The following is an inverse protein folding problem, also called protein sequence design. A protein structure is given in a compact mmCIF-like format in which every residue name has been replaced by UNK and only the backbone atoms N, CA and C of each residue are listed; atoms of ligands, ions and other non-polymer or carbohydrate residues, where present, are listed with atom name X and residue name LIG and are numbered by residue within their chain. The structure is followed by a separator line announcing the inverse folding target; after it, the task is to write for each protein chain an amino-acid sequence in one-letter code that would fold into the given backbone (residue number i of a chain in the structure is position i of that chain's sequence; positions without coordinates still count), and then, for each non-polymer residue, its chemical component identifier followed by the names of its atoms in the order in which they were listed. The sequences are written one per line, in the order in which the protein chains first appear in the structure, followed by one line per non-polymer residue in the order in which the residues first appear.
data_IF_983924190517
#
_entry.id   IF_983924190517
#
_cell.length_a   1.000
_cell.length_b   1.000
_cell.length_c   1.000
_cell.angle_alpha   90.00
_cell.angle_beta   90.00
_cell.angle_gamma   90.00
#
_symmetry.space_group_name_H-M   'P 1'
#
loop_
_entity.id
_entity.type
_entity.pdbx_description
1 polymer ?
#
# COMPACT_ATOMS: atom_id res chain seq x y z
N UNK A 1 25.52 50.58 -29.67
CA UNK A 1 24.94 49.95 -28.12
C UNK A 1 24.23 49.49 -28.32
N UNK A 2 23.95 47.90 -27.10
CA UNK A 2 23.00 47.42 -26.74
C UNK A 2 21.72 46.61 -27.30
N UNK A 3 21.85 45.17 -27.60
CA UNK A 3 20.54 44.54 -28.43
C UNK A 3 19.58 44.25 -26.96
N UNK A 4 18.41 44.39 -27.34
CA UNK A 4 17.37 44.62 -26.12
C UNK A 4 16.12 43.02 -27.52
N UNK A 5 16.44 41.83 -27.80
CA UNK A 5 15.16 40.98 -26.95
C UNK A 5 14.33 41.53 -27.04
N UNK A 6 13.25 40.72 -28.40
CA UNK A 6 12.67 39.91 -28.26
C UNK A 6 12.20 39.02 -27.36
N UNK A 7 10.76 39.00 -27.11
CA UNK A 7 9.70 37.48 -26.77
C UNK A 7 8.82 38.07 -26.28
N UNK A 8 7.48 38.21 -26.99
CA UNK A 8 5.93 38.17 -26.27
C UNK A 8 5.01 36.90 -26.31
N UNK A 9 4.69 36.64 -25.63
CA UNK A 9 3.64 35.59 -25.77
C UNK A 9 3.55 34.11 -26.06
N UNK A 10 3.96 33.41 -24.88
CA UNK A 10 3.74 31.98 -24.55
C UNK A 10 2.90 32.01 -23.73
N UNK A 11 1.82 31.94 -24.05
CA UNK A 11 0.58 31.51 -22.81
C UNK A 11 -0.50 30.83 -23.32
N UNK A 12 -0.27 29.71 -23.58
CA UNK A 12 -0.91 28.52 -24.05
C UNK A 12 -0.60 27.20 -23.30
N UNK A 13 -0.37 26.99 -22.17
CA UNK A 13 -0.16 25.77 -21.61
C UNK A 13 -0.69 25.72 -19.98
N UNK A 14 -2.25 25.72 -20.17
CA UNK A 14 -3.26 25.40 -19.16
C UNK A 14 -4.39 24.36 -19.03
N UNK A 15 -3.76 23.37 -19.87
CA UNK A 15 -5.26 22.50 -20.76
C UNK A 15 -4.51 20.80 -20.03
N UNK A 16 -3.72 20.55 -19.52
CA UNK A 16 -2.77 19.45 -18.89
C UNK A 16 -2.77 19.69 -17.31
N UNK A 17 -3.71 19.29 -16.04
CA UNK A 17 -3.71 18.08 -15.78
C UNK A 17 -5.14 17.55 -15.16
N UNK A 18 -6.19 17.23 -15.67
CA UNK A 18 -7.06 16.75 -15.24
C UNK A 18 -7.00 15.10 -15.73
N UNK A 19 -6.18 14.53 -15.80
CA UNK A 19 -6.22 13.12 -15.56
C UNK A 19 -6.63 12.93 -14.21
N UNK A 20 -7.89 12.59 -14.36
CA UNK A 20 -8.93 11.83 -13.08
C UNK A 20 -8.24 10.33 -13.37
N UNK A 21 -7.07 9.80 -13.29
CA UNK A 21 -6.88 8.54 -13.20
C UNK A 21 -8.03 8.30 -12.50
N UNK A 22 -8.76 7.20 -12.66
CA UNK A 22 -9.57 5.52 -11.32
C UNK A 22 -8.36 5.13 -10.90
N UNK A 23 -7.52 5.23 -9.98
CA UNK A 23 -6.43 4.84 -9.43
C UNK A 23 -6.69 3.96 -9.10
N UNK A 24 -7.16 2.49 -9.44
CA UNK A 24 -7.19 1.06 -9.35
C UNK A 24 -5.91 1.14 -7.94
N UNK A 25 -6.77 1.14 -6.57
CA UNK A 25 -5.69 0.68 -5.14
C UNK A 25 -4.48 -0.51 -6.11
N UNK A 26 -3.60 -0.01 -5.59
CA UNK A 26 -2.47 -0.85 -5.47
C UNK A 26 -1.93 -1.60 -4.30
N UNK A 27 -2.51 -2.77 -3.91
CA UNK A 27 -2.43 -3.30 -2.75
C UNK A 27 -1.09 -3.76 -2.35
N UNK A 28 -0.35 -4.52 -3.59
CA UNK A 28 0.73 -5.23 -3.25
C UNK A 28 2.07 -4.35 -3.16
N UNK A 29 2.64 -5.24 -2.49
CA UNK A 29 3.86 -4.43 -2.00
C UNK A 29 4.44 -4.81 -0.37
N UNK A 30 5.04 -3.62 0.25
CA UNK A 30 5.44 -4.40 1.71
C UNK A 30 4.78 -3.07 3.06
N UNK A 31 4.28 -3.47 4.37
CA UNK A 31 3.62 -2.67 4.52
C UNK A 31 4.04 -2.71 5.96
N UNK A 32 3.97 -1.30 6.53
CA UNK A 32 4.57 -1.17 8.18
C UNK A 32 3.41 -0.13 8.32
N UNK A 33 3.35 -1.00 10.18
CA UNK A 33 2.34 -0.57 10.90
C UNK A 33 3.07 0.00 12.04
N UNK A 34 2.18 0.39 13.17
CA UNK A 34 3.41 0.94 14.28
C UNK A 34 3.79 -0.31 14.96
N UNK A 35 4.43 -0.05 16.36
CA UNK A 35 5.18 -1.35 17.08
C UNK A 35 6.08 -2.13 15.72
N UNK A 36 6.44 -1.74 14.63
CA UNK A 36 7.21 -2.80 13.69
C UNK A 36 5.85 -3.82 13.04
N UNK A 37 4.81 -3.81 13.17
CA UNK A 37 3.73 -4.78 12.74
C UNK A 37 4.58 -4.63 10.58
N UNK A 38 4.53 -5.36 10.70
CA UNK A 38 4.84 -5.45 8.96
C UNK A 38 3.62 -6.91 8.26
N UNK A 39 3.56 -6.40 7.18
CA UNK A 39 3.18 -7.21 6.22
C UNK A 39 3.49 -7.40 5.00
N UNK A 40 3.28 -8.52 3.69
CA UNK A 40 3.35 -8.24 2.67
C UNK A 40 2.35 -8.52 1.98
N UNK A 41 1.87 -8.15 0.67
CA UNK A 41 0.75 -8.56 -0.45
C UNK A 41 1.60 -8.70 -1.38
N UNK A 42 1.17 -9.88 -1.88
CA UNK A 42 1.32 -10.89 -2.70
C UNK A 42 0.02 -10.93 -4.20
N UNK A 43 -0.50 -10.92 -5.20
CA UNK A 43 -0.79 -11.31 -6.32
C UNK A 43 -0.45 -12.55 -6.70
N UNK A 44 -1.37 -13.63 -7.19
CA UNK A 44 -1.31 -14.92 -7.71
C UNK A 44 -1.84 -14.52 -9.48
N UNK A 45 -3.14 -13.78 -9.14
CA UNK A 45 -3.89 -14.06 -10.67
C UNK A 45 -4.10 -12.30 -10.77
N UNK A 46 -4.11 -11.40 -10.52
CA UNK A 46 -4.21 -10.46 -10.65
C UNK A 46 -5.72 -10.07 -9.66
N UNK A 47 -6.59 -11.39 -9.53
CA UNK A 47 -8.35 -11.35 -8.80
C UNK A 47 -7.86 -12.02 -7.32
N UNK A 48 -7.01 -12.60 -6.44
CA UNK A 48 -6.39 -13.55 -5.89
C UNK A 48 -5.42 -12.72 -4.70
N UNK A 49 -5.53 -12.48 -3.65
CA UNK A 49 -4.07 -11.89 -2.78
C UNK A 49 -4.06 -12.74 -1.58
N UNK A 50 -2.74 -12.75 -1.73
CA UNK A 50 -2.27 -13.45 -0.05
C UNK A 50 -1.54 -11.96 0.74
N UNK A 51 -2.10 -12.09 1.63
CA UNK A 51 -1.41 -11.17 2.89
C UNK A 51 -1.21 -12.13 4.30
N UNK A 52 0.68 -11.47 4.00
CA UNK A 52 1.55 -12.85 4.82
C UNK A 52 2.35 -11.68 5.90
N UNK A 53 2.16 -12.61 7.05
CA UNK A 53 2.65 -11.63 8.09
C UNK A 53 3.26 -13.05 8.84
N UNK A 54 4.31 -12.87 10.31
CA UNK A 54 5.15 -13.50 10.73
C UNK A 54 4.07 -14.68 11.58
N UNK A 55 2.58 -14.63 11.06
CA UNK A 55 1.87 -15.13 11.49
C UNK A 55 0.88 -16.46 11.07
N UNK A 56 1.41 -15.82 9.56
CA UNK A 56 1.62 -17.09 8.70
C UNK A 56 0.58 -15.99 7.22
N UNK A 57 -0.31 -17.18 6.27
CA UNK A 57 -0.97 -16.13 4.99
C UNK A 57 -2.45 -16.42 5.24
N UNK A 58 -2.70 -14.94 4.82
CA UNK A 58 -4.44 -14.80 4.64
C UNK A 58 -4.74 -14.56 3.50
N UNK A 59 -5.67 -15.12 2.69
CA UNK A 59 -6.30 -15.41 1.40
C UNK A 59 -7.38 -14.14 1.32
N UNK A 60 -6.84 -13.22 0.38
CA UNK A 60 -8.19 -11.98 0.30
C UNK A 60 -8.49 -11.28 -1.28
N UNK A 61 -9.75 -10.94 -1.44
CA UNK A 61 -10.41 -10.65 -2.88
C UNK A 61 -10.46 -8.91 -2.78
N UNK A 62 -10.60 -8.53 -3.74
CA UNK A 62 -10.74 -7.18 -4.00
C UNK A 62 -12.61 -7.28 -4.19
N UNK A 63 -13.10 -6.01 -3.19
CA UNK A 63 -14.25 -6.15 -2.93
C UNK A 63 -14.52 -4.59 -2.46
N UNK A 64 -15.94 -4.14 -3.52
CA UNK A 64 -15.64 -2.79 -2.88
C UNK A 64 -14.79 -1.53 -2.08
N UNK A 65 -14.02 -1.92 -3.85
CA UNK A 65 -12.49 -0.90 -3.51
C UNK A 65 -11.60 -1.62 -2.39
N UNK A 66 -12.09 -2.54 -1.55
CA UNK A 66 -11.08 -2.81 -0.25
C UNK A 66 -11.04 -4.58 -0.71
N UNK A 67 -9.62 -4.61 -0.10
CA UNK A 67 -8.98 -6.34 -0.11
C UNK A 67 -9.86 -6.44 1.28
N UNK A 68 -10.25 -7.44 1.15
CA UNK A 68 -11.43 -8.67 2.06
C UNK A 68 -11.20 -9.71 1.59
N UNK A 69 -11.37 -10.10 3.28
CA UNK A 69 -11.54 -11.69 3.66
C UNK A 69 -11.70 -11.74 4.96
N UNK A 70 -11.57 -13.53 5.29
CA UNK A 70 -12.14 -14.10 6.75
C UNK A 70 -11.34 -15.08 7.13
N UNK A 71 -10.55 -14.83 8.04
CA UNK A 71 -10.29 -15.85 8.76
C UNK A 71 -10.62 -17.64 9.13
N UNK A 72 -9.92 -18.09 9.45
CA UNK A 72 -10.63 -19.41 10.22
C UNK A 72 -11.33 -19.48 11.24
N UNK A 73 -11.45 -17.93 11.54
CA UNK A 73 -12.65 -18.17 13.40
C UNK A 73 -13.86 -17.13 12.76
N UNK A 74 -13.68 -17.24 11.18
CA UNK A 74 -15.04 -16.40 10.95
C UNK A 74 -14.45 -14.52 10.66
N UNK A 75 -13.81 -14.17 11.30
CA UNK A 75 -13.51 -12.41 11.48
C UNK A 75 -13.03 -12.14 10.29
N UNK A 76 -13.59 -11.11 10.05
CA UNK A 76 -13.69 -10.54 8.91
C UNK A 76 -12.27 -9.36 9.23
N UNK A 77 -11.61 -9.04 8.12
CA UNK A 77 -10.57 -8.17 7.44
C UNK A 77 -10.22 -7.68 6.54
N UNK A 78 -10.40 -6.01 6.32
CA UNK A 78 -10.60 -5.58 5.16
C UNK A 78 -9.38 -4.58 4.92
N UNK A 79 -8.54 -3.90 4.22
CA UNK A 79 -7.43 -3.56 3.47
C UNK A 79 -7.97 -1.88 2.44
N UNK A 80 -8.11 -0.81 3.29
CA UNK A 80 -7.87 0.51 1.90
C UNK A 80 -6.52 0.79 1.72
N UNK A 81 -6.57 1.58 0.64
CA UNK A 81 -4.83 1.92 0.39
C UNK A 81 -4.93 3.20 -0.60
N UNK A 82 -4.62 4.29 0.01
CA UNK A 82 -4.14 5.46 -1.20
C UNK A 82 -2.67 6.02 -0.87
N UNK A 83 -2.28 5.58 -2.25
CA UNK A 83 -1.55 5.74 -2.49
C UNK A 83 -0.27 5.04 -1.91
N UNK A 84 0.65 5.70 -1.18
CA UNK A 84 1.40 4.51 0.05
C UNK A 84 1.00 4.58 1.61
N UNK A 85 -0.01 4.99 1.52
CA UNK A 85 -0.66 4.66 3.03
C UNK A 85 -1.92 3.90 2.77
N UNK A 86 -1.91 2.79 4.03
CA UNK A 86 -3.33 2.06 3.86
C UNK A 86 -3.69 2.61 5.55
N UNK A 87 -4.98 1.67 5.50
CA UNK A 87 -5.92 1.52 6.76
C UNK A 87 -6.11 -0.32 6.78
N UNK A 88 -5.71 -0.63 7.70
CA UNK A 88 -6.38 -2.83 7.69
C UNK A 88 -6.92 -2.62 8.95
N UNK A 89 -7.76 -3.11 8.94
CA UNK A 89 -9.19 -3.43 9.85
C UNK A 89 -9.28 -5.16 9.86
N UNK A 90 -8.95 -5.43 11.22
CA UNK A 90 -8.94 -6.84 11.88
C UNK A 90 -10.27 -6.85 13.28
N UNK A 91 -10.86 -7.30 12.61
CA UNK A 91 -12.02 -7.25 13.16
C UNK A 91 -12.52 -6.03 14.23
N UNK A 92 -12.67 -5.14 15.41
CA UNK A 92 -12.60 -3.93 15.49
C UNK A 92 -11.70 -3.39 15.81
N UNK A 93 -10.37 -3.81 15.20
CA UNK A 93 -9.07 -2.82 15.47
C UNK A 93 -8.95 -2.34 14.00
N UNK A 94 -8.96 -1.21 13.54
CA UNK A 94 -8.10 -0.10 12.75
C UNK A 94 -6.60 -0.03 12.91
N UNK A 95 -5.68 -0.03 12.13
CA UNK A 95 -4.43 0.45 11.97
C UNK A 95 -4.18 0.51 10.84
N UNK A 96 -3.58 2.05 10.84
CA UNK A 96 -2.53 2.32 9.77
C UNK A 96 -1.08 1.82 9.70
N UNK A 97 -1.06 1.83 8.19
CA UNK A 97 0.00 1.61 7.55
C UNK A 97 0.82 2.40 6.59
N UNK A 98 2.14 2.05 6.36
CA UNK A 98 2.98 3.05 5.49
C UNK A 98 3.39 2.13 4.00
N UNK A 99 3.69 2.33 3.64
CA UNK A 99 4.42 1.42 1.99
C UNK A 99 5.54 1.67 2.65
N UNK A 100 6.68 0.26 2.73
CA UNK A 100 7.91 0.11 3.03
C UNK A 100 8.50 -0.40 1.43
N UNK A 101 10.03 -0.58 1.38
CA UNK A 101 10.58 -1.55 0.70
C UNK A 101 10.98 -2.50 0.99
N UNK A 102 11.55 -3.36 0.50
CA UNK A 102 11.59 -5.07 0.08
C UNK A 102 13.02 -5.19 1.13
N UNK A 103 14.06 -3.80 1.77
CA UNK A 103 14.88 -4.08 2.56
C UNK A 103 15.09 -3.59 4.13
N UNK A 104 13.75 -3.13 3.81
CA UNK A 104 13.21 -2.48 5.43
C UNK A 104 11.89 -3.47 5.49
N UNK A 105 11.61 -4.30 5.11
CA UNK A 105 10.60 -5.31 5.07
C UNK A 105 11.52 -5.86 5.93
N UNK A 106 12.48 -7.05 5.28
CA UNK A 106 12.88 -8.34 5.48
C UNK A 106 14.08 -8.37 7.11
N UNK A 107 14.62 -6.96 7.58
CA UNK A 107 15.23 -5.83 8.29
C UNK A 107 14.03 -6.04 9.13
N UNK A 108 13.13 -6.16 9.56
CA UNK A 108 12.01 -6.07 10.72
C UNK A 108 11.59 -7.30 10.93
N UNK A 109 11.45 -8.06 9.62
CA UNK A 109 11.22 -9.68 10.11
C UNK A 109 12.10 -10.56 10.56
N UNK A 110 13.60 -10.14 9.76
CA UNK A 110 14.60 -10.92 10.65
C UNK A 110 14.56 -10.46 12.34
N UNK A 111 14.51 -9.30 12.90
CA UNK A 111 14.67 -8.83 14.20
C UNK A 111 13.11 -8.88 15.31
N UNK A 112 12.11 -9.84 14.06
CA UNK A 112 10.72 -10.67 14.61
C UNK A 112 10.75 -11.95 15.07
N UNK A 113 11.78 -12.55 13.70
CA UNK A 113 12.21 -14.24 14.21
C UNK A 113 12.85 -13.82 15.02
N UNK A 114 14.20 -13.09 15.57
CA UNK A 114 15.28 -13.63 16.18
C UNK A 114 14.67 -13.22 17.51
N UNK A 115 13.41 -12.78 17.84
CA UNK A 115 12.96 -12.26 19.01
C UNK A 115 12.20 -13.50 19.85
N UNK A 116 11.60 -14.22 18.73
CA UNK A 116 11.02 -15.34 18.91
C UNK A 116 11.79 -16.52 19.47
N UNK A 117 12.94 -16.52 19.20
CA UNK A 117 13.99 -17.75 19.46
C UNK A 117 14.88 -17.93 20.48
N UNK A 118 15.38 -16.13 21.08
CA UNK A 118 15.69 -16.24 22.48
C UNK A 118 14.87 -16.44 23.83
#
# INVERSE_FOLDING_TARGET
MKKIITIAILSLASLLFFACGNDTANYVGYWKGEANMIFEVLTENGTDYIIRNVNGDLTAKVEDGALRGRNSLDMEYLMRVKGDSAYYEFGSITTGYQRIGQAEYQKILDSQKKAIVD
#
